data_IF_196048853600
#
_entry.id   IF_196048853600
#
_cell.length_a   1.000
_cell.length_b   1.000
_cell.length_c   1.000
_cell.angle_alpha   90.00
_cell.angle_beta   90.00
_cell.angle_gamma   90.00
#
_symmetry.space_group_name_H-M   'P 1'
#
loop_
_entity.id
_entity.type
_entity.pdbx_description
1 polymer ?
#
# COMPACT_ATOMS: atom_id res chain seq x y z
N UNK A 1 -0.31 -64.92 -1.27
CA UNK A 1 -0.18 -63.27 -1.76
C UNK A 1 -0.49 -62.13 -1.30
N UNK A 2 1.18 -61.81 -0.79
CA UNK A 2 0.87 -60.70 -0.08
C UNK A 2 0.45 -59.46 -0.72
N UNK A 3 -0.92 -58.90 -0.17
CA UNK A 3 -1.56 -57.81 -1.04
C UNK A 3 -0.41 -56.74 -0.62
N UNK A 4 0.49 -55.65 -1.60
CA UNK A 4 0.96 -54.25 -1.25
C UNK A 4 -0.20 -53.25 -1.33
N UNK A 5 -0.70 -52.62 -0.03
CA UNK A 5 -1.72 -51.30 -0.30
C UNK A 5 -1.13 -49.94 -0.77
N UNK A 6 -1.00 -49.82 -1.74
CA UNK A 6 -0.86 -48.55 -2.10
C UNK A 6 -1.81 -47.34 -2.21
N UNK A 7 -1.02 -46.89 -0.71
CA UNK A 7 -1.97 -45.82 -0.49
C UNK A 7 -1.75 -45.03 -1.14
N UNK A 8 -3.48 -44.50 -2.27
CA UNK A 8 -3.16 -43.75 -3.49
C UNK A 8 -2.72 -42.14 -2.75
N UNK A 9 -1.99 -41.63 -3.42
CA UNK A 9 -1.48 -40.17 -3.42
C UNK A 9 -2.44 -39.21 -3.52
N UNK A 10 -3.82 -39.24 -3.89
CA UNK A 10 -4.82 -38.21 -3.70
C UNK A 10 -4.97 -38.51 -2.14
N UNK A 11 -5.22 -39.66 -0.68
CA UNK A 11 -5.58 -39.81 -0.15
C UNK A 11 -4.43 -38.79 0.60
N UNK A 12 -3.33 -39.03 0.58
CA UNK A 12 -1.99 -38.21 1.20
C UNK A 12 -2.45 -36.76 0.93
N UNK A 13 -2.45 -36.47 0.11
CA UNK A 13 -2.65 -34.83 -0.44
C UNK A 13 -3.78 -34.34 0.44
N UNK A 14 -4.71 -35.52 0.36
CA UNK A 14 -6.05 -34.83 1.14
C UNK A 14 -5.08 -34.58 2.74
N UNK A 15 -5.24 -35.59 3.30
CA UNK A 15 -4.81 -35.97 4.45
C UNK A 15 -4.33 -34.75 5.24
N UNK A 16 -2.89 -34.10 4.27
CA UNK A 16 -1.69 -32.99 4.55
C UNK A 16 -2.67 -31.72 4.35
N UNK A 17 -3.47 -31.99 3.08
CA UNK A 17 -4.17 -30.50 3.15
C UNK A 17 -5.20 -30.49 4.36
N UNK A 18 -6.16 -31.48 5.14
CA UNK A 18 -7.04 -31.07 5.86
C UNK A 18 -6.08 -30.67 7.34
N UNK A 19 -4.77 -31.78 7.56
CA UNK A 19 -4.30 -31.04 8.53
C UNK A 19 -3.48 -29.98 8.74
N UNK A 20 -3.12 -29.26 7.27
CA UNK A 20 -2.07 -27.86 7.29
C UNK A 20 -4.05 -26.88 7.31
N UNK A 21 -4.57 -27.05 6.64
CA UNK A 21 -5.98 -26.32 7.55
C UNK A 21 -6.35 -26.46 8.84
N UNK A 22 -6.43 -27.44 9.27
CA UNK A 22 -6.23 -27.90 10.78
C UNK A 22 -5.93 -27.48 11.44
N UNK A 23 -4.54 -26.75 11.48
CA UNK A 23 -3.41 -26.71 11.86
C UNK A 23 -2.98 -24.54 11.94
N UNK A 24 -3.84 -24.53 10.88
CA UNK A 24 -3.91 -22.73 10.50
C UNK A 24 -5.16 -22.14 11.27
N UNK A 25 -6.02 -23.16 11.41
CA UNK A 25 -7.67 -22.74 12.40
C UNK A 25 -7.09 -22.43 13.45
N UNK A 26 -6.58 -23.84 14.32
CA UNK A 26 -6.52 -23.17 15.56
C UNK A 26 -5.18 -22.37 15.71
N UNK A 27 -4.46 -21.80 15.16
CA UNK A 27 -3.18 -20.17 15.06
C UNK A 27 -4.48 -19.62 14.76
N UNK A 28 -5.08 -19.23 13.74
CA UNK A 28 -5.77 -18.18 13.50
C UNK A 28 -6.77 -17.93 15.04
N UNK A 29 -7.91 -19.19 15.45
CA UNK A 29 -8.48 -18.77 16.35
C UNK A 29 -7.96 -18.48 17.92
N UNK A 30 -6.62 -19.23 18.04
CA UNK A 30 -6.11 -18.96 19.63
C UNK A 30 -5.24 -17.73 19.55
N UNK A 31 -4.59 -17.39 18.57
CA UNK A 31 -3.68 -16.31 18.46
C UNK A 31 -4.48 -15.07 18.14
N UNK A 32 -5.31 -15.24 17.40
CA UNK A 32 -6.47 -13.72 17.60
C UNK A 32 -7.43 -13.44 18.70
N UNK A 33 -7.51 -14.87 19.58
CA UNK A 33 -8.24 -14.30 21.09
C UNK A 33 -7.08 -13.93 21.95
N UNK A 34 -5.81 -13.99 21.64
CA UNK A 34 -4.94 -13.67 22.40
C UNK A 34 -4.73 -11.94 22.15
N UNK A 35 -4.75 -11.94 20.77
CA UNK A 35 -4.16 -10.26 20.49
C UNK A 35 -5.29 -9.35 20.84
N UNK A 36 -6.20 -9.97 20.51
CA UNK A 36 -7.67 -9.17 20.89
C UNK A 36 -7.82 -8.80 22.05
N UNK A 37 -7.93 -9.65 23.20
CA UNK A 37 -7.97 -9.44 24.71
C UNK A 37 -6.47 -8.29 25.10
N UNK A 38 -5.73 -8.59 24.92
CA UNK A 38 -4.54 -7.82 24.80
C UNK A 38 -4.93 -5.98 24.40
N UNK A 39 -5.24 -6.13 22.89
CA UNK A 39 -5.82 -5.00 22.90
C UNK A 39 -6.64 -4.55 23.32
N UNK A 40 -8.02 -5.10 23.76
CA UNK A 40 -9.02 -4.35 24.46
C UNK A 40 -8.30 -4.22 25.99
N UNK A 41 -7.49 -4.82 26.68
CA UNK A 41 -6.86 -4.17 28.25
C UNK A 41 -6.50 -2.65 27.55
N UNK A 42 -5.87 -2.72 26.54
CA UNK A 42 -4.95 -1.17 25.78
C UNK A 42 -5.72 -0.01 25.86
N UNK A 43 -6.82 -0.73 25.67
CA UNK A 43 -8.41 0.19 24.99
C UNK A 43 -8.40 0.74 23.48
N UNK A 44 -7.32 -0.15 22.72
CA UNK A 44 -7.74 -0.59 21.36
C UNK A 44 -8.73 -0.60 20.47
N UNK A 45 -9.21 -2.19 21.13
CA UNK A 45 -10.93 -2.35 20.47
C UNK A 45 -11.98 -2.00 21.73
N UNK A 46 -13.26 -1.81 21.58
CA UNK A 46 -14.18 -1.01 21.65
C UNK A 46 -14.82 -2.22 22.32
N UNK A 47 -15.30 -2.27 23.85
CA UNK A 47 -16.06 -3.72 24.56
C UNK A 47 -17.80 -3.51 24.02
N UNK A 48 -18.55 -2.27 23.29
CA UNK A 48 -19.23 -2.24 22.56
C UNK A 48 -19.52 -2.16 20.73
N UNK A 49 -20.37 -2.63 20.56
CA UNK A 49 -21.06 -2.97 18.92
C UNK A 49 -21.21 -1.07 18.79
N UNK A 50 -20.26 -0.13 18.53
CA UNK A 50 -21.00 1.05 18.19
C UNK A 50 -20.59 1.11 16.72
N UNK A 51 -21.90 0.98 15.64
CA UNK A 51 -22.24 1.27 14.19
C UNK A 51 -21.92 2.84 14.30
N UNK A 52 -20.08 3.42 14.34
CA UNK A 52 -20.02 4.54 13.98
C UNK A 52 -19.34 4.78 12.66
N UNK A 53 -20.48 4.82 11.42
CA UNK A 53 -20.33 4.67 9.95
C UNK A 53 -20.23 6.36 9.71
N UNK A 54 -18.58 6.21 9.56
CA UNK A 54 -17.78 7.64 8.74
C UNK A 54 -17.92 7.38 7.42
N UNK A 55 -18.48 8.76 6.84
CA UNK A 55 -18.69 8.84 5.56
C UNK A 55 -17.35 8.41 4.57
N UNK A 56 -17.42 7.74 3.77
CA UNK A 56 -16.19 7.37 2.69
C UNK A 56 -16.23 8.49 1.88
N UNK A 57 -15.05 8.98 1.67
CA UNK A 57 -14.79 9.97 0.84
C UNK A 57 -15.10 9.46 -0.68
N UNK A 58 -16.18 9.80 -1.49
CA UNK A 58 -16.78 8.90 -3.04
C UNK A 58 -16.17 9.26 -3.92
N UNK A 59 -14.80 9.56 -3.94
CA UNK A 59 -14.36 9.98 -5.36
C UNK A 59 -13.69 8.89 -5.71
N UNK A 60 -14.05 8.45 -6.40
CA UNK A 60 -13.05 7.38 -7.82
C UNK A 60 -12.22 8.23 -8.13
N UNK A 61 -11.00 8.32 -7.36
CA UNK A 61 -9.63 8.89 -8.09
C UNK A 61 -9.66 8.88 -9.60
N UNK A 62 -9.18 9.75 -10.55
CA UNK A 62 -9.02 9.99 -11.76
C UNK A 62 -8.14 9.07 -12.34
N UNK A 63 -7.06 8.36 -11.34
CA UNK A 63 -6.09 7.55 -11.20
C UNK A 63 -6.23 6.62 -12.23
N UNK A 64 -7.42 5.82 -12.90
CA UNK A 64 -7.45 5.17 -13.67
C UNK A 64 -7.45 5.82 -15.40
N UNK A 65 -7.48 7.23 -15.41
CA UNK A 65 -7.24 7.77 -16.93
C UNK A 65 -5.63 7.68 -16.47
N UNK A 66 -5.09 8.18 -15.42
CA UNK A 66 -3.49 8.30 -15.61
C UNK A 66 -2.90 6.48 -16.18
N UNK A 67 -3.47 5.27 -15.17
CA UNK A 67 -3.19 4.61 -15.83
C UNK A 67 -3.24 3.95 -17.36
N UNK A 68 -4.44 4.43 -17.68
CA UNK A 68 -4.22 4.22 -19.21
C UNK A 68 -3.74 5.40 -20.28
N UNK A 69 -3.31 6.33 -19.78
CA UNK A 69 -1.94 7.55 -20.51
C UNK A 69 -1.18 6.50 -20.32
N UNK A 70 -0.90 6.07 -19.04
CA UNK A 70 0.58 5.49 -19.15
C UNK A 70 0.87 4.52 -20.49
N UNK A 71 0.11 3.63 -20.63
CA UNK A 71 -0.17 2.39 -21.56
C UNK A 71 0.18 3.40 -23.19
N UNK A 72 -0.70 4.61 -22.74
CA UNK A 72 -0.71 5.06 -24.98
C UNK A 72 0.57 5.85 -25.49
N UNK A 73 1.56 5.77 -24.35
CA UNK A 73 2.74 6.60 -24.15
C UNK A 73 3.61 5.83 -25.54
N UNK A 74 4.93 6.22 -26.07
CA UNK A 74 5.44 5.45 -26.64
C UNK A 74 6.57 4.86 -26.53
N UNK A 75 6.33 3.52 -26.98
CA UNK A 75 7.80 3.00 -26.40
C UNK A 75 8.87 3.92 -26.45
N UNK A 76 9.64 4.30 -25.73
CA UNK A 76 10.92 5.18 -26.10
C UNK A 76 11.74 3.99 -26.12
N UNK A 77 12.59 3.97 -27.45
CA UNK A 77 14.46 2.81 -27.48
C UNK A 77 15.13 2.88 -26.54
N UNK A 78 15.74 1.61 -26.15
CA UNK A 78 16.61 1.45 -24.81
C UNK A 78 17.86 2.95 -24.77
N UNK A 79 17.73 3.69 -26.08
CA UNK A 79 19.12 4.03 -26.39
C UNK A 79 19.36 5.25 -26.01
N UNK A 80 18.55 5.87 -24.93
CA UNK A 80 18.51 7.71 -25.03
C UNK A 80 18.70 7.51 -23.27
N UNK A 81 20.40 7.72 -22.78
CA UNK A 81 20.44 7.95 -21.22
C UNK A 81 19.78 9.26 -20.73
N UNK A 82 18.22 8.81 -20.84
CA UNK A 82 17.25 10.36 -19.99
C UNK A 82 17.64 10.20 -18.49
N UNK A 83 17.97 10.73 -17.91
CA UNK A 83 18.01 11.24 -16.30
C UNK A 83 16.76 9.71 -15.71
N UNK A 84 16.79 8.58 -15.62
CA UNK A 84 15.98 7.96 -14.62
C UNK A 84 15.29 8.69 -13.60
N UNK A 85 15.90 9.59 -12.68
CA UNK A 85 15.59 9.76 -11.74
C UNK A 85 15.12 11.34 -11.95
N UNK A 86 13.93 11.91 -11.36
CA UNK A 86 13.41 13.06 -11.03
C UNK A 86 13.59 13.34 -9.37
N UNK A 87 13.82 15.01 -9.39
CA UNK A 87 13.54 15.47 -7.95
C UNK A 87 12.28 16.47 -7.69
N UNK A 88 11.05 15.66 -6.76
CA UNK A 88 9.83 16.77 -6.80
C UNK A 88 10.33 18.11 -6.58
N UNK A 89 11.07 18.23 -5.77
CA UNK A 89 11.22 19.65 -5.41
C UNK A 89 13.08 20.25 -5.90
N UNK A 90 13.30 21.01 -6.64
CA UNK A 90 14.56 21.59 -6.91
C UNK A 90 15.34 22.02 -5.89
N UNK A 91 16.23 22.40 -6.02
CA UNK A 91 17.19 23.57 -4.93
C UNK A 91 16.24 24.94 -4.43
N UNK A 92 15.66 25.35 -6.17
CA UNK A 92 14.49 26.62 -5.73
C UNK A 92 13.88 26.64 -5.04
N UNK A 93 13.32 25.26 -4.48
CA UNK A 93 11.73 25.57 -4.05
C UNK A 93 10.63 25.14 -5.06
N UNK A 94 10.94 24.90 -6.54
CA UNK A 94 9.49 25.17 -7.75
C UNK A 94 9.47 23.60 -7.97
N UNK A 95 7.95 23.66 -7.91
CA UNK A 95 7.93 22.40 -8.47
C UNK A 95 7.56 22.46 -10.26
N UNK A 96 8.68 21.52 -11.12
CA UNK A 96 8.29 21.56 -12.29
C UNK A 96 7.60 20.46 -12.47
N UNK A 97 7.13 20.70 -14.12
CA UNK A 97 5.98 19.71 -14.32
C UNK A 97 6.97 18.46 -14.46
N UNK A 98 6.66 17.44 -13.90
CA UNK A 98 7.00 16.11 -13.22
C UNK A 98 6.16 14.87 -14.17
N UNK A 99 7.21 14.09 -14.71
CA UNK A 99 7.33 13.12 -15.77
C UNK A 99 7.10 12.09 -15.10
N UNK A 100 5.96 11.54 -14.81
CA UNK A 100 5.55 10.76 -13.41
C UNK A 100 6.11 9.05 -14.20
N UNK A 101 6.13 9.34 -15.52
CA UNK A 101 5.51 7.39 -15.92
C UNK A 101 6.88 7.14 -16.59
N UNK A 102 8.01 7.73 -16.82
CA UNK A 102 9.55 7.52 -17.73
C UNK A 102 10.38 7.36 -16.43
N UNK A 103 10.48 7.99 -15.12
CA UNK A 103 11.24 8.18 -14.19
C UNK A 103 10.85 7.91 -12.96
N UNK A 104 11.82 7.67 -12.01
CA UNK A 104 11.44 7.67 -10.64
C UNK A 104 11.17 8.81 -10.05
N UNK A 105 10.45 8.93 -9.85
CA UNK A 105 10.35 10.37 -8.69
C UNK A 105 10.66 10.47 -7.28
N UNK A 106 11.45 11.31 -6.90
CA UNK A 106 11.48 11.67 -5.74
C UNK A 106 11.52 12.32 -4.91
N UNK A 107 11.14 12.48 -3.56
CA UNK A 107 10.94 13.69 -2.13
C UNK A 107 11.91 13.05 -1.48
N UNK A 108 12.82 13.81 -1.66
CA UNK A 108 13.89 14.15 -0.53
C UNK A 108 14.26 14.79 0.46
N UNK A 109 12.88 15.84 0.83
CA UNK A 109 12.55 16.37 1.78
C UNK A 109 12.53 15.68 2.80
N UNK A 110 13.23 16.58 3.89
CA UNK A 110 12.61 16.02 5.41
C UNK A 110 11.27 16.32 5.71
N UNK A 111 9.87 17.17 4.88
CA UNK A 111 8.56 17.10 4.73
C UNK A 111 8.10 16.59 3.46
N UNK A 112 6.48 16.49 3.93
CA UNK A 112 5.63 16.04 2.55
C UNK A 112 5.29 17.44 1.60
N UNK A 113 5.02 16.97 0.31
CA UNK A 113 5.31 17.86 -0.71
C UNK A 113 4.13 17.59 -1.18
N UNK A 114 3.38 18.57 -1.49
CA UNK A 114 1.66 19.13 -2.10
C UNK A 114 2.21 18.86 -3.90
N UNK A 115 2.35 17.91 -4.63
CA UNK A 115 2.11 18.32 -6.47
C UNK A 115 0.27 18.25 -6.84
N UNK A 116 0.64 19.00 -7.76
CA UNK A 116 -0.72 18.98 -8.81
C UNK A 116 -0.21 18.28 -10.10
N UNK A 117 -1.27 17.11 -9.73
CA UNK A 117 -1.17 16.42 -11.49
C UNK A 117 -2.74 16.42 -11.76
N UNK A 118 -2.47 16.57 -13.22
CA UNK A 118 -4.39 16.53 -13.46
C UNK A 118 -5.08 17.40 -13.32
N UNK A 119 -4.75 18.75 -12.43
CA UNK A 119 -5.83 19.82 -11.73
C UNK A 119 -6.22 18.79 -10.38
N UNK A 120 -5.73 17.74 -9.97
CA UNK A 120 -5.67 17.53 -8.46
C UNK A 120 -4.80 17.22 -7.48
N UNK A 121 -4.91 17.38 -6.43
CA UNK A 121 -3.24 17.46 -5.55
C UNK A 121 -3.45 15.79 -4.67
N UNK A 122 -2.24 15.65 -5.15
CA UNK A 122 -1.65 14.65 -4.19
C UNK A 122 -0.47 15.32 -3.21
N UNK A 123 -0.32 14.58 -1.77
CA UNK A 123 0.55 14.55 -0.92
C UNK A 123 1.63 13.15 -0.65
N UNK A 124 2.73 13.81 -0.92
CA UNK A 124 4.09 12.92 -1.64
C UNK A 124 4.62 13.12 -0.08
N UNK A 125 4.96 11.73 0.82
CA UNK A 125 5.54 12.01 1.96
C UNK A 125 6.67 12.33 1.75
N UNK A 126 7.79 12.71 3.23
CA UNK A 126 9.00 12.92 2.89
C UNK A 126 9.97 11.68 2.98
N UNK A 127 11.20 11.67 1.96
CA UNK A 127 12.13 10.46 2.08
C UNK A 127 11.73 9.45 1.02
N UNK A 128 10.28 9.75 0.17
CA UNK A 128 10.21 9.12 -0.70
C UNK A 128 10.43 8.99 -2.13
N UNK A 129 10.68 7.57 -2.96
CA UNK A 129 11.14 7.31 -4.21
C UNK A 129 9.64 6.54 -4.86
N UNK A 130 8.81 7.34 -6.61
CA UNK A 130 8.00 6.03 -6.63
C UNK A 130 7.92 5.84 -8.02
N UNK A 131 7.51 5.08 -8.75
CA UNK A 131 7.20 5.14 -9.97
C UNK A 131 5.92 4.66 -10.36
N UNK A 132 5.57 5.40 -11.61
CA UNK A 132 4.45 5.38 -11.91
C UNK A 132 3.86 4.92 -13.71
N UNK A 133 4.08 3.29 -13.45
CA UNK A 133 4.38 2.81 -14.26
C UNK A 133 3.56 1.52 -14.37
N UNK A 134 3.30 0.54 -15.71
CA UNK A 134 2.63 -0.86 -15.74
C UNK A 134 4.36 -1.55 -16.10
N UNK A 135 4.07 -3.21 -15.00
CA UNK A 135 5.62 -4.20 -15.58
C UNK A 135 6.28 -4.19 -17.07
N UNK A 136 5.28 -3.17 -18.30
CA UNK A 136 6.31 -3.02 -19.64
C UNK A 136 7.22 -2.36 -19.28
N UNK A 137 7.16 -1.49 -18.50
CA UNK A 137 7.89 0.01 -18.41
C UNK A 137 8.67 0.20 -16.61
N UNK A 138 9.00 -1.31 -16.64
CA UNK A 138 9.42 -1.48 -15.13
C UNK A 138 11.12 -1.10 -15.53
N UNK A 139 11.58 -0.58 -16.49
CA UNK A 139 13.25 -0.20 -16.31
C UNK A 139 13.84 0.98 -15.67
N UNK A 140 13.18 1.72 -15.44
CA UNK A 140 13.57 3.07 -14.58
C UNK A 140 13.71 2.47 -13.26
N UNK A 141 13.40 1.87 -12.63
CA UNK A 141 13.01 0.80 -11.20
C UNK A 141 14.62 0.17 -11.29
N UNK A 142 14.70 -0.48 -12.33
CA UNK A 142 16.27 -1.31 -12.46
C UNK A 142 16.80 -0.33 -12.60
N UNK A 143 17.07 0.49 -13.38
CA UNK A 143 18.13 1.75 -14.00
C UNK A 143 18.42 2.84 -12.47
N UNK A 144 17.48 2.88 -11.75
CA UNK A 144 17.16 3.36 -10.06
C UNK A 144 18.69 2.85 -9.64
N UNK A 145 18.84 1.70 -10.16
CA UNK A 145 20.44 1.11 -9.21
C UNK A 145 20.28 0.95 -7.83
N UNK A 146 18.69 0.87 -7.35
CA UNK A 146 19.03 0.74 -5.68
C UNK A 146 18.23 -0.89 -5.66
N UNK A 147 19.68 -1.29 -4.83
CA UNK A 147 19.17 -2.79 -4.06
C UNK A 147 18.47 -2.72 -2.89
N UNK A 148 17.22 -3.61 -2.89
CA UNK A 148 16.50 -3.35 -1.33
C UNK A 148 16.68 -4.87 -0.26
N UNK A 149 16.37 -4.27 0.69
CA UNK A 149 16.39 -5.10 1.56
C UNK A 149 15.31 -5.02 2.36
N UNK A 150 13.86 -5.29 2.07
CA UNK A 150 12.79 -5.72 1.96
C UNK A 150 11.86 -5.48 0.32
N UNK A 151 11.15 -6.18 0.03
CA UNK A 151 10.76 -6.18 -0.92
C UNK A 151 8.94 -6.49 -0.62
N UNK A 152 8.40 -5.79 -0.19
CA UNK A 152 6.74 -6.08 -0.11
C UNK A 152 5.70 -5.92 -1.54
N UNK A 153 4.77 -7.02 -2.07
CA UNK A 153 4.10 -7.34 -3.09
C UNK A 153 2.55 -7.18 -2.65
N UNK A 154 1.80 -6.86 -3.44
CA UNK A 154 0.17 -7.26 -3.13
C UNK A 154 -0.36 -7.41 -4.70
N UNK A 155 0.49 -8.25 -5.54
CA UNK A 155 -0.43 -8.54 -6.76
C UNK A 155 -2.17 -8.71 -7.00
N UNK A 156 -2.31 -8.61 -8.77
CA UNK A 156 -3.16 -8.10 -8.69
C UNK A 156 -4.19 -9.48 -8.81
N UNK A 157 -4.41 -10.23 -7.88
CA UNK A 157 -4.99 -11.61 -8.48
C UNK A 157 -5.67 -11.84 -9.07
N UNK A 158 -5.69 -13.07 -9.94
CA UNK A 158 -6.92 -13.32 -10.58
C UNK A 158 -8.60 -13.68 -10.14
N UNK A 159 -9.35 -12.77 -9.91
CA UNK A 159 -10.13 -13.34 -9.73
C UNK A 159 -11.36 -13.42 -10.20
N UNK A 160 -12.41 -14.46 -9.91
CA UNK A 160 -13.78 -14.41 -10.80
C UNK A 160 -14.41 -13.15 -10.33
N UNK A 161 -14.86 -12.77 -10.09
CA UNK A 161 -15.27 -11.19 -9.70
C UNK A 161 -14.93 -10.31 -10.38
N UNK A 162 -13.76 -10.10 -10.19
CA UNK A 162 -12.67 -8.90 -11.09
C UNK A 162 -12.91 -9.34 -12.80
N UNK A 163 -12.96 -10.18 -12.98
CA UNK A 163 -13.36 -10.64 -14.50
C UNK A 163 -14.78 -10.13 -15.36
N UNK A 164 -15.64 -9.64 -14.33
CA UNK A 164 -16.58 -8.98 -14.72
C UNK A 164 -16.88 -7.65 -14.61
N UNK A 165 -16.08 -6.94 -14.30
CA UNK A 165 -15.73 -5.39 -13.97
C UNK A 165 -14.93 -4.50 -14.88
N UNK A 166 -14.22 -5.54 -15.83
CA UNK A 166 -13.76 -4.84 -17.15
C UNK A 166 -12.72 -3.74 -17.14
N UNK A 167 -12.72 -3.01 -15.72
CA UNK A 167 -11.52 -2.09 -15.13
C UNK A 167 -10.08 -2.45 -15.30
N UNK A 168 -9.84 -3.91 -15.49
CA UNK A 168 -8.66 -4.36 -15.54
C UNK A 168 -8.38 -5.14 -16.59
N UNK A 169 -7.65 -5.50 -17.42
CA UNK A 169 -7.31 -7.00 -18.27
C UNK A 169 -6.79 -7.44 -16.52
N UNK A 170 -6.83 -8.91 -16.69
CA UNK A 170 -6.65 -9.82 -15.76
C UNK A 170 -4.97 -10.15 -15.57
N UNK A 171 -4.30 -9.79 -15.08
CA UNK A 171 -2.40 -10.09 -15.15
C UNK A 171 -2.53 -11.83 -14.77
N UNK A 172 -2.27 -12.50 -15.95
CA UNK A 172 -2.24 -13.96 -15.89
C UNK A 172 -1.09 -14.44 -15.15
N UNK A 173 -1.30 -15.25 -13.69
CA UNK A 173 0.22 -15.13 -12.52
C UNK A 173 1.31 -15.64 -13.52
N UNK A 174 1.46 -15.95 -14.40
CA UNK A 174 2.62 -16.23 -15.13
C UNK A 174 3.32 -14.76 -16.07
N UNK A 175 2.76 -13.67 -15.74
CA UNK A 175 3.60 -12.47 -16.01
C UNK A 175 4.46 -12.12 -15.04
N UNK A 176 3.84 -12.40 -13.55
CA UNK A 176 3.99 -12.29 -12.18
C UNK A 176 5.77 -12.54 -12.28
N UNK A 177 6.01 -13.47 -13.02
CA UNK A 177 7.77 -13.92 -13.08
C UNK A 177 8.80 -12.99 -13.99
N UNK A 178 8.09 -12.17 -15.22
CA UNK A 178 8.66 -10.88 -15.56
C UNK A 178 9.39 -9.70 -14.49
N UNK A 179 8.32 -9.77 -13.37
CA UNK A 179 9.50 -8.81 -12.30
C UNK A 179 10.94 -8.82 -12.37
N UNK A 180 11.59 -7.79 -12.35
CA UNK A 180 12.70 -8.21 -12.36
C UNK A 180 13.53 -8.17 -10.64
N UNK A 181 13.34 -9.29 -9.61
CA UNK A 181 13.51 -9.72 -8.08
C UNK A 181 14.60 -9.95 -8.11
N UNK A 182 15.70 -10.41 -9.34
CA UNK A 182 17.33 -10.88 -8.61
C UNK A 182 18.06 -9.59 -9.22
N UNK A 183 17.14 -8.31 -9.77
CA UNK A 183 18.15 -7.27 -9.95
C UNK A 183 17.82 -6.47 -9.16
N UNK A 184 16.55 -6.33 -7.94
CA UNK A 184 16.55 -5.28 -7.13
C UNK A 184 16.44 -5.84 -5.53
N UNK A 185 16.60 -7.02 -5.82
CA UNK A 185 16.88 -7.41 -4.42
C UNK A 185 18.28 -7.63 -4.32
N UNK A 186 18.54 -7.34 -2.50
CA UNK A 186 19.86 -7.27 -2.13
C UNK A 186 20.17 -8.72 -1.42
N UNK A 187 21.25 -9.01 -1.18
CA UNK A 187 21.72 -10.33 -0.59
C UNK A 187 20.51 -10.39 0.43
N UNK A 188 20.47 -12.32 1.15
CA UNK A 188 19.38 -11.95 2.18
C UNK A 188 17.99 -10.75 2.44
N UNK A 189 17.39 -10.32 0.93
CA UNK A 189 16.58 -9.59 0.98
C UNK A 189 15.27 -10.54 1.52
N UNK A 190 14.67 -9.83 1.92
CA UNK A 190 13.50 -10.59 2.73
C UNK A 190 12.29 -9.74 1.40
N UNK A 191 11.41 -10.95 1.18
CA UNK A 191 10.47 -10.66 -0.12
C UNK A 191 9.13 -10.96 0.55
N UNK A 192 8.50 -10.46 0.71
CA UNK A 192 6.98 -11.31 1.36
C UNK A 192 5.66 -10.56 0.40
N UNK A 193 5.17 -11.34 -0.08
CA UNK A 193 4.42 -11.55 -1.16
C UNK A 193 2.87 -11.34 -0.02
N UNK A 194 1.87 -10.66 -0.38
CA UNK A 194 0.06 -10.89 -0.37
C UNK A 194 -0.39 -12.06 -1.08
N UNK A 195 -0.85 -12.95 -0.56
CA UNK A 195 -1.63 -13.98 -1.31
C UNK A 195 -3.29 -13.96 -1.08
N UNK A 196 -4.17 -14.27 -1.81
CA UNK A 196 -5.56 -14.81 -1.65
C UNK A 196 -5.29 -15.88 -1.21
N UNK A 197 -6.26 -16.50 -0.25
CA UNK A 197 -6.96 -17.81 0.47
C UNK A 197 -7.02 -18.94 -1.09
N UNK A 198 -6.90 -18.86 -2.22
CA UNK A 198 -6.71 -19.71 -2.95
C UNK A 198 -5.76 -20.31 -3.34
N UNK A 199 -5.68 -22.02 -2.92
CA UNK A 199 -4.43 -22.95 -2.68
C UNK A 199 -3.72 -22.56 -4.43
N UNK A 200 -4.56 -22.46 -5.22
CA UNK A 200 -3.73 -22.22 -6.72
C UNK A 200 -2.61 -21.01 -6.50
N UNK A 201 -3.19 -20.22 -6.10
CA UNK A 201 -2.19 -18.72 -5.69
C UNK A 201 -1.08 -18.90 -4.79
N UNK A 202 -1.25 -19.99 -3.66
CA UNK A 202 -0.16 -20.34 -2.65
C UNK A 202 0.89 -21.21 -3.24
N UNK A 203 0.55 -22.08 -3.67
CA UNK A 203 1.01 -23.18 -4.60
C UNK A 203 1.90 -22.34 -5.79
N UNK A 204 0.97 -21.52 -6.28
CA UNK A 204 2.17 -20.35 -7.03
C UNK A 204 2.83 -19.46 -7.18
N UNK A 205 2.77 -19.33 -6.10
CA UNK A 205 3.72 -18.02 -5.33
C UNK A 205 5.24 -19.65 -5.07
N UNK A 206 4.86 -20.22 -3.85
CA UNK A 206 5.65 -21.17 -2.90
C UNK A 206 6.88 -22.04 -4.04
N UNK A 207 6.05 -22.79 -5.15
CA UNK A 207 6.82 -23.88 -5.89
C UNK A 207 7.16 -23.28 -6.97
N UNK A 208 6.37 -22.16 -7.39
CA UNK A 208 7.25 -21.60 -8.92
C UNK A 208 7.29 -20.31 -8.69
N UNK A 209 6.66 -19.14 -8.78
CA UNK A 209 7.45 -17.88 -8.69
C UNK A 209 8.67 -17.75 -7.17
N UNK A 210 8.60 -18.27 -6.26
CA UNK A 210 10.15 -17.79 -5.80
C UNK A 210 11.31 -18.40 -5.93
N UNK A 211 10.96 -19.61 -6.44
CA UNK A 211 12.25 -20.58 -6.95
C UNK A 211 12.65 -19.89 -8.29
N UNK A 212 11.56 -19.26 -9.44
CA UNK A 212 11.71 -18.78 -10.37
C UNK A 212 13.12 -17.38 -10.03
N UNK A 213 12.63 -16.96 -9.33
CA UNK A 213 13.39 -15.43 -8.81
C UNK A 213 14.91 -16.07 -8.17
N UNK A 214 15.33 -17.33 -7.68
CA UNK A 214 15.96 -17.50 -6.79
C UNK A 214 15.75 -17.15 -5.16
N UNK A 215 14.28 -17.47 -4.82
CA UNK A 215 13.96 -17.10 -3.31
C UNK A 215 13.28 -18.11 -2.86
N UNK A 216 13.82 -18.27 -1.51
CA UNK A 216 13.35 -19.86 -0.56
C UNK A 216 12.77 -19.47 0.38
N UNK A 217 11.31 -19.75 0.25
CA UNK A 217 10.61 -19.69 1.11
C UNK A 217 10.82 -20.01 2.89
N UNK A 218 10.39 -18.85 3.65
CA UNK A 218 11.00 -19.04 4.99
C UNK A 218 9.93 -18.85 5.66
N UNK A 219 8.77 -18.51 6.34
CA UNK A 219 7.78 -18.10 6.83
C UNK A 219 6.54 -17.98 6.19
N UNK A 220 5.32 -18.27 6.47
CA UNK A 220 3.61 -17.98 6.47
C UNK A 220 3.33 -17.35 7.36
N UNK A 221 2.87 -16.04 7.15
CA UNK A 221 2.05 -15.33 8.18
C UNK A 221 0.37 -15.18 8.06
N UNK A 222 -0.36 -14.41 8.61
CA UNK A 222 -1.46 -14.27 8.90
C UNK A 222 -1.87 -12.70 9.05
N UNK A 223 -3.20 -11.90 8.19
CA UNK A 223 -3.59 -10.72 8.56
C UNK A 223 -4.80 -11.31 8.77
N UNK A 224 -5.38 -11.20 9.92
CA UNK A 224 -6.62 -11.26 10.26
C UNK A 224 -7.36 -10.59 10.67
N UNK A 225 -8.22 -10.56 9.76
CA UNK A 225 -9.55 -8.88 10.19
C UNK A 225 -10.64 -9.16 11.12
N UNK A 226 -10.64 -8.38 11.89
CA UNK A 226 -11.56 -8.10 12.93
C UNK A 226 -12.58 -7.21 12.93
N UNK A 227 -13.57 -7.02 13.93
CA UNK A 227 -14.53 -5.91 13.95
C UNK A 227 -13.75 -4.83 14.99
N UNK A 228 -14.61 -3.49 15.15
CA UNK A 228 -13.98 -2.58 16.20
C UNK A 228 -13.91 -3.29 17.63
N UNK A 229 -14.91 -4.23 17.39
CA UNK A 229 -15.17 -5.44 19.27
C UNK A 229 -14.60 -6.31 19.34
N UNK A 230 -13.57 -6.47 18.07
CA UNK A 230 -12.86 -8.14 18.43
C UNK A 230 -13.36 -9.16 17.56
N UNK A 231 -14.17 -9.06 17.01
CA UNK A 231 -15.04 -10.20 16.00
C UNK A 231 -14.53 -10.11 14.57
N UNK A 232 -14.23 -11.72 14.50
CA UNK A 232 -13.97 -12.06 13.23
C UNK A 232 -14.76 -10.94 11.83
N UNK A 233 -14.70 -10.28 11.16
CA UNK A 233 -15.32 -9.91 9.76
C UNK A 233 -16.30 -10.96 9.17
N UNK A 234 -15.82 -12.45 8.93
CA UNK A 234 -16.33 -13.41 8.59
C UNK A 234 -16.05 -14.63 9.37
N UNK A 235 -17.58 -15.59 9.48
CA UNK A 235 -16.72 -16.87 10.16
C UNK A 235 -15.75 -17.47 9.64
N UNK A 236 -14.36 -17.95 10.61
CA UNK A 236 -13.69 -18.78 10.09
C UNK A 236 -13.84 -19.97 9.20
N UNK A 237 -15.05 -20.76 9.19
CA UNK A 237 -15.27 -21.84 8.72
C UNK A 237 -16.25 -21.52 7.31
N UNK A 238 -16.46 -20.22 7.30
CA UNK A 238 -17.13 -19.63 5.30
C UNK A 238 -16.00 -20.37 4.85
N UNK A 239 -16.99 -21.05 3.85
CA UNK A 239 -16.68 -21.40 2.56
C UNK A 239 -16.30 -20.80 1.28
N UNK A 240 -16.59 -19.69 1.24
CA UNK A 240 -16.46 -18.51 -0.08
C UNK A 240 -15.51 -17.28 0.73
N UNK A 241 -15.55 -17.03 1.86
CA UNK A 241 -14.39 -15.48 2.35
C UNK A 241 -14.05 -15.98 3.59
N UNK A 242 -12.53 -15.67 4.11
CA UNK A 242 -12.26 -16.35 5.12
C UNK A 242 -11.75 -14.75 5.55
N UNK A 243 -11.98 -14.36 7.08
CA UNK A 243 -11.58 -13.53 7.42
C UNK A 243 -10.46 -13.32 7.96
N UNK A 244 -9.26 -13.60 7.06
CA UNK A 244 -7.46 -13.75 7.06
C UNK A 244 -7.54 -13.69 5.74
N UNK A 245 -6.06 -12.87 5.27
CA UNK A 245 -5.47 -13.48 4.10
C UNK A 245 -3.92 -13.61 4.41
N UNK A 246 -3.30 -14.16 3.33
CA UNK A 246 -2.00 -15.10 3.72
C UNK A 246 -0.57 -13.99 3.31
N UNK A 247 0.21 -13.90 3.83
CA UNK A 247 1.77 -13.74 3.24
C UNK A 247 2.42 -14.56 3.56
N UNK A 248 2.85 -14.83 2.25
CA UNK A 248 4.69 -16.17 2.07
C UNK A 248 5.51 -15.15 2.18
N UNK A 249 6.54 -15.00 3.22
CA UNK A 249 8.10 -14.63 3.43
C UNK A 249 9.12 -15.44 2.70
N UNK A 250 9.74 -15.17 2.02
CA UNK A 250 10.83 -15.52 1.75
C UNK A 250 12.05 -14.82 1.79
N UNK A 251 13.80 -15.45 1.20
CA UNK A 251 14.51 -14.66 1.16
C UNK A 251 15.13 -14.95 -0.09
N UNK A 252 15.58 -14.13 -0.66
CA UNK A 252 16.27 -14.03 -1.69
C UNK A 252 17.78 -14.38 -1.61
N UNK A 253 18.54 -15.27 -2.49
CA UNK A 253 19.48 -16.17 -2.26
C UNK A 253 20.23 -16.35 -3.84
N UNK A 254 21.23 -15.77 -4.18
CA UNK A 254 21.85 -15.59 -5.46
C UNK A 254 22.01 -16.53 -5.80
N UNK A 255 22.62 -16.84 -6.94
CA UNK A 255 22.41 -18.64 -7.61
C UNK A 255 23.93 -18.64 -7.75
N UNK A 256 24.66 -17.55 -7.31
CA UNK A 256 26.55 -17.88 -7.67
C UNK A 256 27.57 -18.00 -6.29
N UNK A 257 26.58 -18.16 -5.54
CA UNK A 257 27.30 -18.25 -4.25
C UNK A 257 27.32 -19.32 -3.12
N UNK A 258 27.41 -20.68 -4.22
CA UNK A 258 27.10 -21.53 -3.77
C UNK A 258 28.97 -21.75 -3.00
N UNK A 259 30.06 -21.15 -3.47
CA UNK A 259 31.41 -21.10 -2.95
C UNK A 259 31.43 -20.58 -1.59
N UNK A 260 30.81 -19.22 -1.49
CA UNK A 260 30.66 -18.48 -0.05
C UNK A 260 29.71 -18.58 0.83
N UNK A 261 29.36 -19.56 0.70
CA UNK A 261 27.86 -20.42 2.04
C UNK A 261 29.25 -20.65 3.28
N UNK A 262 30.61 -20.76 3.00
CA UNK A 262 30.99 -20.57 4.14
C UNK A 262 31.68 -19.71 4.62
N UNK A 263 32.18 -18.37 4.06
CA UNK A 263 32.65 -16.85 4.62
C UNK A 263 31.29 -16.30 4.90
N UNK A 264 29.97 -16.66 4.84
CA UNK A 264 28.53 -15.86 4.70
C UNK A 264 28.14 -15.81 6.21
N UNK A 265 28.63 -17.15 7.51
CA UNK A 265 28.60 -17.17 8.19
C UNK A 265 28.34 -16.28 9.67
N UNK A 266 28.93 -14.76 9.32
CA UNK A 266 29.14 -13.38 9.92
C UNK A 266 27.71 -13.13 10.30
N UNK A 267 26.96 -12.65 8.99
CA UNK A 267 25.64 -11.99 9.37
C UNK A 267 24.79 -12.78 10.21
N UNK A 268 24.69 -12.87 11.27
CA UNK A 268 23.68 -12.97 11.84
C UNK A 268 21.92 -13.16 11.52
N UNK A 269 21.73 -13.89 10.33
CA UNK A 269 20.43 -13.73 9.56
C UNK A 269 19.32 -14.00 11.27
N UNK A 270 18.33 -12.97 11.09
CA UNK A 270 17.72 -12.93 12.06
C UNK A 270 16.15 -14.30 11.78
N UNK A 271 16.13 -14.82 12.42
CA UNK A 271 14.89 -16.31 11.43
C UNK A 271 12.93 -15.29 12.02
N UNK A 272 13.19 -15.64 10.66
CA UNK A 272 11.57 -15.07 10.70
C UNK A 272 10.57 -16.54 10.83
N UNK A 273 9.95 -16.29 11.79
CA UNK A 273 9.07 -17.49 12.71
C UNK A 273 7.93 -17.60 11.86
N UNK A 274 7.71 -18.69 11.66
CA UNK A 274 6.04 -19.32 11.30
C UNK A 274 5.17 -19.02 11.61
N UNK A 275 4.16 -18.70 10.89
CA UNK A 275 2.77 -18.98 11.81
C UNK A 275 2.36 -17.62 12.32
N UNK A 276 3.09 -16.53 12.19
CA UNK A 276 2.78 -14.85 12.88
C UNK A 276 1.14 -14.70 12.71
N UNK A 277 0.66 -13.78 13.11
CA UNK A 277 -0.87 -13.32 13.00
C UNK A 277 -0.37 -11.70 13.38
N UNK A 278 -1.37 -10.99 11.90
CA UNK A 278 -1.28 -9.35 12.28
C UNK A 278 -2.87 -9.01 12.45
N UNK A 279 -3.05 -8.60 13.01
CA UNK A 279 -4.61 -8.32 13.73
C UNK A 279 -4.88 -7.01 13.35
N UNK A 280 -6.17 -6.85 12.51
CA UNK A 280 -6.06 -5.13 12.36
C UNK A 280 -7.98 -5.23 12.06
N UNK A 281 -8.56 -4.06 12.03
CA UNK A 281 -9.56 -3.57 12.02
C UNK A 281 -8.87 -3.69 10.46
N UNK A 282 -10.24 -3.73 9.35
CA UNK A 282 -10.03 -3.55 7.93
C UNK A 282 -10.17 -2.08 7.97
N UNK A 283 -9.74 -1.39 6.83
CA UNK A 283 -9.61 0.11 6.56
C UNK A 283 -11.40 -0.13 5.71
N UNK A 284 -12.03 1.12 5.30
CA UNK A 284 -12.98 1.06 4.88
C UNK A 284 -12.75 1.40 2.94
N UNK A 285 -11.37 1.60 2.89
CA UNK A 285 -10.80 1.51 1.45
C UNK A 285 -10.77 0.48 1.10
N UNK A 286 -10.87 0.08 -0.13
CA UNK A 286 -11.34 -1.19 -0.89
C UNK A 286 -9.77 -1.45 -1.13
N UNK A 287 -9.64 -2.73 -0.34
CA UNK A 287 -8.19 -3.58 -0.57
C UNK A 287 -6.90 -3.00 0.17
N UNK A 288 -7.07 -2.01 0.81
CA UNK A 288 -5.86 -1.31 1.48
C UNK A 288 -5.66 -2.47 2.50
N UNK A 289 -4.22 -2.59 2.65
CA UNK A 289 -3.66 -3.80 3.59
C UNK A 289 -3.17 -2.74 4.84
N UNK A 290 -2.76 -3.48 5.93
CA UNK A 290 -2.36 -2.50 7.01
C UNK A 290 -1.06 -2.25 6.84
N UNK A 291 0.02 -1.24 7.22
CA UNK A 291 1.04 -1.31 6.85
C UNK A 291 2.08 -2.21 7.45
N UNK A 292 3.48 -2.92 6.84
CA UNK A 292 4.17 -3.96 7.39
C UNK A 292 5.32 -3.28 8.09
N UNK A 293 5.58 -2.32 7.74
CA UNK A 293 6.80 -1.80 8.31
C UNK A 293 7.53 -1.51 9.59
N UNK A 294 6.57 -1.60 10.52
CA UNK A 294 7.08 -1.57 12.22
C UNK A 294 7.02 -3.31 12.16
N UNK A 295 6.13 -4.27 11.94
CA UNK A 295 5.98 -5.64 12.33
C UNK A 295 7.68 -6.26 11.51
N UNK A 296 7.85 -5.57 10.21
CA UNK A 296 9.01 -6.26 9.88
C UNK A 296 10.14 -5.84 9.97
N UNK A 297 10.54 -4.82 10.80
CA UNK A 297 11.52 -3.64 11.03
C UNK A 297 12.59 -5.09 12.03
N UNK A 298 12.26 -5.53 12.39
CA UNK A 298 12.96 -6.61 13.65
C UNK A 298 13.99 -7.50 12.59
N UNK A 299 13.42 -7.73 11.30
CA UNK A 299 14.26 -8.91 10.38
C UNK A 299 14.92 -8.17 9.72
N UNK A 300 15.04 -6.73 9.06
CA UNK A 300 15.78 -6.21 8.24
C UNK A 300 16.71 -5.47 8.67
N UNK A 301 16.35 -4.59 9.89
CA UNK A 301 16.74 -3.50 10.08
C UNK A 301 16.62 -2.31 10.34
N UNK A 302 17.21 -1.13 11.04
CA UNK A 302 16.66 -0.12 10.88
C UNK A 302 16.38 0.79 9.56
N UNK A 303 17.56 0.41 9.15
CA UNK A 303 18.19 1.30 8.31
C UNK A 303 17.90 0.97 6.53
N UNK A 304 17.19 -0.87 7.01
CA UNK A 304 16.80 -1.14 5.54
C UNK A 304 16.00 -0.77 4.33
N UNK A 305 16.37 -0.31 3.21
CA UNK A 305 16.02 -0.41 1.82
C UNK A 305 14.45 -1.30 1.41
N UNK A 306 13.57 -0.40 1.47
CA UNK A 306 12.34 -1.14 1.22
C UNK A 306 11.48 -0.37 0.35
N UNK A 307 11.23 -1.72 -1.00
CA UNK A 307 10.17 -1.35 -2.00
C UNK A 307 9.00 -2.09 -1.58
N UNK A 308 8.11 -1.12 -2.16
CA UNK A 308 6.50 -1.69 -2.49
C UNK A 308 6.26 -1.82 -4.07
N UNK A 309 5.51 -3.41 -4.43
CA UNK A 309 5.40 -3.52 -5.81
C UNK A 309 3.82 -3.48 -6.06
N UNK A 310 3.50 -3.01 -6.66
CA UNK A 310 1.94 -2.85 -6.80
C UNK A 310 1.32 -2.07 -5.90
N UNK A 311 2.15 -0.99 -5.66
CA UNK A 311 1.93 0.03 -4.26
C UNK A 311 0.77 0.98 -5.27
N UNK A 312 -0.17 1.05 -3.82
CA UNK A 312 -1.16 2.22 -3.87
C UNK A 312 -1.23 3.53 -2.86
N UNK A 313 -0.39 3.48 -2.55
CA UNK A 313 0.09 4.34 -1.02
C UNK A 313 1.58 4.46 -1.41
N UNK A 314 1.75 5.47 -0.91
CA UNK A 314 3.42 5.83 -0.28
C UNK A 314 3.34 5.96 0.66
N UNK A 315 4.88 5.33 1.21
CA UNK A 315 5.29 5.65 2.62
C UNK A 315 6.58 6.46 3.13
N UNK A 316 6.49 6.90 3.94
CA UNK A 316 8.09 7.56 4.11
C UNK A 316 8.85 6.85 4.42
N UNK A 317 10.00 7.24 3.68
CA UNK A 317 11.50 6.22 3.51
C UNK A 317 11.69 4.84 2.09
N UNK A 318 10.63 4.84 1.50
CA UNK A 318 9.83 3.88 0.51
C UNK A 318 10.02 4.16 -0.86
N UNK A 319 10.57 3.22 -1.28
CA UNK A 319 10.49 2.83 -2.59
C UNK A 319 8.98 2.39 -3.22
N UNK A 320 8.09 2.79 -4.26
CA UNK A 320 6.81 2.21 -4.62
C UNK A 320 6.77 2.28 -5.87
N UNK A 321 6.05 1.52 -6.38
CA UNK A 321 6.23 0.96 -7.83
C UNK A 321 4.72 0.78 -8.26
N UNK A 322 3.61 1.13 -9.00
CA UNK A 322 2.53 0.31 -9.79
C UNK A 322 2.04 1.44 -10.37
N UNK A 323 1.16 0.53 -11.39
CA UNK A 323 -0.12 1.88 -12.17
C UNK A 323 -1.03 2.77 -11.56
N UNK A 324 -0.99 2.57 -10.11
CA UNK A 324 -1.92 3.17 -9.07
C UNK A 324 -0.94 3.58 -7.90
N UNK A 325 -0.08 3.99 -8.10
CA UNK A 325 0.80 4.07 -6.88
C UNK A 325 0.72 5.56 -5.93
N UNK A 326 -0.54 6.22 -6.31
CA UNK A 326 -0.09 7.64 -6.08
C UNK A 326 -1.92 7.60 -5.86
N UNK A 327 -2.90 6.50 -5.80
CA UNK A 327 -4.18 6.01 -5.53
C UNK A 327 -4.75 6.68 -4.14
N UNK A 328 -3.63 6.55 -2.73
CA UNK A 328 -4.41 7.27 -1.14
C UNK A 328 -3.66 7.92 -1.11
N UNK A 329 -3.00 9.01 -2.19
CA UNK A 329 -2.60 10.14 -2.15
C UNK A 329 -2.95 11.24 -2.67
N UNK A 330 -4.09 11.14 -2.91
CA UNK A 330 -4.94 13.01 -2.68
C UNK A 330 -5.18 13.18 -1.21
N UNK A 331 -5.28 14.34 -1.44
CA UNK A 331 -5.56 15.47 -0.58
C UNK A 331 -6.63 15.39 0.63
N UNK A 332 -7.94 14.75 -0.13
CA UNK A 332 -8.89 14.09 0.47
C UNK A 332 -9.00 13.20 1.63
N UNK A 333 -7.59 12.40 1.07
CA UNK A 333 -7.51 11.23 2.40
C UNK A 333 -6.89 12.03 3.42
N UNK A 334 -6.26 13.00 3.63
CA UNK A 334 -5.43 13.90 4.45
C UNK A 334 -6.12 14.73 5.10
N UNK A 335 -6.07 14.84 6.39
CA UNK A 335 -6.31 15.77 7.53
C UNK A 335 -5.29 16.79 7.92
N UNK A 336 -5.72 17.93 7.30
CA UNK A 336 -4.34 19.23 7.39
C UNK A 336 -4.70 19.27 8.98
N UNK A 337 -3.67 19.64 9.61
CA UNK A 337 -3.44 19.93 11.18
C UNK A 337 -2.45 21.03 10.65
N UNK A 338 -2.92 22.66 11.20
CA UNK A 338 -1.79 23.65 11.52
C UNK A 338 -0.79 23.71 12.37
N UNK A 339 0.38 23.59 11.68
CA UNK A 339 1.74 23.48 12.07
C UNK A 339 1.85 24.90 13.10
N UNK A 340 1.87 24.65 14.35
CA UNK A 340 2.16 26.29 15.21
C UNK A 340 3.09 26.87 14.98
N UNK A 341 4.02 26.36 13.86
CA UNK A 341 5.18 27.45 13.54
C UNK A 341 4.81 28.48 12.53
N UNK A 342 4.39 29.54 13.48
CA UNK A 342 4.43 30.59 12.56
C UNK A 342 5.32 32.12 13.03
N UNK A 343 6.13 32.57 13.34
CA UNK A 343 6.77 33.50 14.06
C UNK A 343 5.93 34.56 13.93
N UNK A 344 5.13 34.85 14.79
CA UNK A 344 4.23 36.09 14.88
C UNK A 344 5.17 36.89 14.89
N UNK A 345 5.66 38.00 13.78
CA UNK A 345 6.72 39.20 13.35
C UNK A 345 5.79 40.09 14.11
N UNK A 346 6.13 40.68 15.35
CA UNK A 346 6.25 41.69 16.30
C UNK A 346 6.58 42.86 15.51
N UNK A 347 5.66 43.14 14.86
CA UNK A 347 5.49 44.68 14.30
C UNK A 347 4.42 45.54 15.47
N UNK A 348 5.50 46.16 16.08
CA UNK A 348 5.11 47.24 16.97
C UNK A 348 5.21 48.01 15.51
N UNK A 349 3.72 48.77 15.93
CA UNK A 349 3.68 50.49 15.53
C UNK A 349 2.65 50.93 16.62
N UNK A 350 3.18 52.20 17.31
CA UNK A 350 2.82 52.85 18.44
C UNK A 350 2.18 54.02 17.91
N UNK A 351 1.15 54.29 18.05
CA UNK A 351 0.38 55.58 18.40
C UNK A 351 -1.31 55.69 18.99
N UNK A 352 -1.13 55.82 20.55
CA UNK A 352 -1.76 56.35 20.86
C UNK A 352 -2.72 57.49 20.45
N UNK A 353 -4.06 58.00 20.16
CA UNK A 353 -4.80 58.18 21.10
C UNK A 353 -6.34 58.39 20.84
N UNK A 354 -7.09 58.17 21.89
CA UNK A 354 -8.87 58.48 21.51
C UNK A 354 -9.01 59.93 21.92
N UNK A 355 -10.13 60.53 21.82
CA UNK A 355 -11.55 59.90 22.08
C UNK A 355 -12.90 59.99 21.96
N UNK A 356 -13.81 59.20 22.03
CA UNK A 356 -15.39 59.14 21.95
C UNK A 356 -16.22 60.31 21.44
N UNK A 357 -17.31 59.84 20.54
CA UNK A 357 -18.84 60.15 21.05
C UNK A 357 -19.31 59.49 19.95
N UNK A 358 -20.43 58.54 20.77
CA UNK A 358 -21.94 58.17 20.27
C UNK A 358 -22.84 59.22 20.52
N UNK A 359 -23.73 59.54 19.94
CA UNK A 359 -25.26 58.77 19.25
C UNK A 359 -25.65 59.43 18.35
N UNK A 360 -26.68 58.50 17.56
CA UNK A 360 -27.94 58.85 16.83
C UNK A 360 -28.74 58.38 15.75
N UNK A 361 -29.53 57.62 16.60
CA UNK A 361 -31.05 57.18 15.55
C UNK A 361 -31.99 58.36 14.50
N UNK A 362 -32.25 57.94 13.45
CA UNK A 362 -33.35 58.47 12.71
C UNK A 362 -33.83 58.22 11.54
N UNK A 363 -34.93 57.14 11.22
CA UNK A 363 -36.06 57.13 10.25
C UNK A 363 -36.42 58.25 10.03
N UNK A 364 -37.78 58.64 9.50
CA UNK A 364 -38.35 57.73 8.58
C UNK A 364 -38.95 58.35 7.04
N UNK A 365 -39.47 57.55 6.25
CA UNK A 365 -40.64 58.12 5.31
C UNK A 365 -40.65 57.35 3.99
N UNK A 366 -41.62 56.52 3.69
CA UNK A 366 -42.90 56.76 3.07
C UNK A 366 -42.47 56.95 1.55
N UNK A 367 -43.30 56.72 0.69
CA UNK A 367 -44.00 55.67 0.03
C UNK A 367 -44.38 55.39 -1.55
N UNK A 368 -44.97 53.98 -1.63
CA UNK A 368 -45.54 54.33 -2.70
C UNK A 368 -45.93 54.22 -4.30
N UNK A 369 -45.82 53.51 -5.15
CA UNK A 369 -46.65 52.90 -5.87
C UNK A 369 -46.08 52.16 -7.22
N UNK A 370 -46.64 51.01 -7.68
CA UNK A 370 -46.89 50.77 -8.96
C UNK A 370 -45.65 50.22 -10.04
N UNK A 371 -45.63 49.46 -10.57
CA UNK A 371 -46.57 48.64 -11.09
C UNK A 371 -45.88 47.20 -12.58
N UNK A 372 -46.66 46.58 -12.50
CA UNK A 372 -46.69 45.78 -14.14
C UNK A 372 -45.20 45.25 -14.33
N UNK A 373 -46.16 43.81 -14.57
CA UNK A 373 -45.78 42.33 -14.93
C UNK A 373 -46.43 42.67 -16.80
N UNK A 374 -46.02 41.87 -17.39
CA UNK A 374 -46.39 40.74 -18.39
C UNK A 374 -44.33 39.92 -18.66
N UNK A 375 -44.83 38.47 -18.38
CA UNK A 375 -44.96 37.27 -19.27
C UNK A 375 -44.13 37.59 -20.48
N UNK A 376 -43.50 36.95 -21.48
CA UNK A 376 -43.62 35.51 -21.93
C UNK A 376 -42.62 34.88 -22.49
N UNK A 377 -41.33 34.36 -22.65
CA UNK A 377 -41.19 32.95 -23.30
C UNK A 377 -40.71 33.87 -24.84
N UNK A 378 -39.07 32.85 -24.36
CA UNK A 378 -39.19 31.30 -25.84
C UNK A 378 -37.88 30.81 -25.41
#
# INVERSE_FOLDING_TARGET
TSYGFSMNEYSIHLRYTLVTYSLKRSVVLEGTKSLVDSARSLGYLNSATDTVKEPLPSQECSLAALSEMAKELPLVDDDEHEECVQILVAEDGRTSHVDLFSRVTENRADWATVVTLMGEEYVIPPHTAFLLSDFTRIQPLVHYERRFDLIVMDPPWENKSVKRSRRYSSLPSSQLKRLPIPLLASMNCLVVTWVTNRPSHLRFVRDELYPHWGVEVVAEWFWVKVTTSGQFVFPLDSHHKKPYEVLVLGRYRSAADDTTRFEMFETSEVPVEDQRLVVSVPSALHSQKPSLSEVLKPYIGAEAKCLELFARSLQPGWTSWGNEVLKFQHTSYFTLTPTDDVPKDEAADDCTDKPTLTPVLSSPGESSRHGHCPTTVD
#
